data_IF_616749425132
#
_entry.id   IF_616749425132
#
_cell.length_a   1.000
_cell.length_b   1.000
_cell.length_c   1.000
_cell.angle_alpha   90.00
_cell.angle_beta   90.00
_cell.angle_gamma   90.00
#
_symmetry.space_group_name_H-M   'P 1'
#
loop_
_entity.id
_entity.type
_entity.pdbx_description
1 polymer ?
#
# COMPACT_ATOMS: atom_id res chain seq x y z
N UNK A 1 16.48 5.20 -2.58
CA UNK A 1 16.30 4.97 -4.08
C UNK A 1 14.86 4.60 -3.67
N UNK A 2 13.92 4.84 -5.14
CA UNK A 2 13.03 4.36 -5.06
C UNK A 2 12.55 3.65 -5.65
N UNK A 3 11.13 3.16 -5.19
CA UNK A 3 10.50 1.59 -5.51
C UNK A 3 10.87 1.24 -7.10
N UNK A 4 11.73 -0.14 -7.47
CA UNK A 4 11.43 -0.78 -8.87
C UNK A 4 11.00 -1.07 -9.79
N UNK A 5 9.55 -1.27 -8.80
CA UNK A 5 8.62 -2.16 -9.24
C UNK A 5 7.17 -2.24 -8.28
N UNK A 6 6.18 -2.51 -8.26
CA UNK A 6 4.75 -2.30 -8.27
C UNK A 6 3.65 -2.88 -8.49
N UNK A 7 3.01 -2.80 -7.85
CA UNK A 7 1.40 -3.82 -8.50
C UNK A 7 -0.08 -2.87 -8.29
N UNK A 8 -0.67 -2.77 -10.11
CA UNK A 8 -1.91 -1.72 -9.53
C UNK A 8 -3.06 -2.42 -9.78
N UNK A 9 -4.31 -2.34 -9.18
CA UNK A 9 -4.49 -1.75 -8.53
C UNK A 9 -4.21 -1.73 -6.79
N UNK A 10 -3.68 -1.02 -5.85
CA UNK A 10 -2.94 -1.15 -4.75
C UNK A 10 -3.60 -2.23 -3.72
N UNK A 11 -3.21 -2.99 -2.90
CA UNK A 11 -4.32 -4.37 -2.68
C UNK A 11 -5.52 -4.73 -3.41
N UNK A 12 -4.42 -5.71 -4.71
CA UNK A 12 -5.14 -6.20 -5.79
C UNK A 12 -6.55 -7.14 -5.26
N UNK A 13 -7.41 -7.41 -5.45
CA UNK A 13 -8.27 -8.85 -5.97
C UNK A 13 -7.59 -9.74 -7.12
N UNK A 14 -6.34 -10.84 -6.58
CA UNK A 14 -5.88 -11.21 -7.47
C UNK A 14 -6.63 -12.24 -8.24
N UNK A 15 -8.05 -12.52 -7.92
CA UNK A 15 -8.88 -13.52 -9.51
C UNK A 15 -8.96 -12.39 -10.26
N UNK A 16 -9.18 -10.58 -10.27
CA UNK A 16 -9.10 -9.89 -11.01
C UNK A 16 -7.75 -9.74 -11.98
N UNK A 17 -7.65 -8.98 -13.19
CA UNK A 17 -6.62 -8.34 -13.78
C UNK A 17 -5.60 -7.10 -13.04
N UNK A 18 -4.60 -7.56 -12.72
CA UNK A 18 -3.78 -6.64 -12.14
C UNK A 18 -2.33 -6.61 -13.12
N UNK A 19 -2.04 -5.52 -12.91
CA UNK A 19 -0.19 -4.77 -13.28
C UNK A 19 0.41 -4.63 -12.85
N UNK A 20 1.59 -5.47 -13.06
CA UNK A 20 3.05 -5.83 -12.49
C UNK A 20 4.01 -4.85 -13.59
N UNK A 21 4.22 -3.44 -12.74
CA UNK A 21 4.35 -2.21 -13.27
C UNK A 21 6.66 -2.64 -12.72
N UNK A 22 6.90 -2.04 -13.87
CA UNK A 22 8.70 -1.88 -13.70
C UNK A 22 9.11 -0.61 -14.36
N UNK A 23 9.94 -0.21 -13.41
CA UNK A 23 11.15 0.89 -13.82
C UNK A 23 12.22 0.68 -13.98
N UNK A 24 12.14 0.75 -15.47
CA UNK A 24 13.97 0.13 -15.86
C UNK A 24 15.00 1.59 -15.42
N UNK A 25 14.17 3.01 -15.03
CA UNK A 25 15.52 3.79 -14.57
C UNK A 25 15.79 3.63 -13.41
N UNK A 26 14.78 2.58 -12.59
CA UNK A 26 15.56 2.84 -10.75
C UNK A 26 16.17 1.13 -10.94
N UNK A 27 15.88 0.08 -11.45
CA UNK A 27 16.59 -0.97 -11.62
C UNK A 27 18.16 -0.88 -10.91
N UNK A 28 18.81 -1.89 -10.27
CA UNK A 28 19.86 -1.51 -9.63
C UNK A 28 21.18 -2.74 -11.15
N UNK A 29 20.16 -3.40 -11.38
CA UNK A 29 20.52 -3.96 -12.55
C UNK A 29 20.68 -3.05 -13.76
N UNK A 30 21.54 -2.72 -14.38
CA UNK A 30 21.44 -1.30 -15.64
C UNK A 30 21.61 -2.01 -17.08
N UNK A 31 21.99 -3.48 -17.23
CA UNK A 31 21.78 -4.24 -18.32
C UNK A 31 20.89 -4.15 -19.36
N UNK A 32 19.50 -3.67 -18.75
CA UNK A 32 18.01 -3.54 -19.62
C UNK A 32 17.95 -1.98 -19.62
N UNK A 33 19.20 -1.20 -19.01
CA UNK A 33 18.48 0.47 -19.28
C UNK A 33 18.63 1.38 -20.76
N UNK A 34 19.37 0.52 -21.57
CA UNK A 34 19.90 1.51 -22.41
C UNK A 34 19.09 0.31 -23.64
N UNK A 35 18.08 -0.29 -23.48
CA UNK A 35 17.44 -1.11 -24.58
C UNK A 35 16.39 -0.75 -24.65
N UNK A 36 15.98 -0.68 -26.13
CA UNK A 36 14.19 -0.28 -26.24
C UNK A 36 13.41 -1.05 -26.23
N UNK A 37 13.79 -2.50 -26.10
CA UNK A 37 12.30 -3.38 -26.15
C UNK A 37 12.16 -3.86 -27.36
N UNK A 38 11.46 -5.09 -27.29
CA UNK A 38 10.47 -5.36 -26.55
C UNK A 38 11.07 -6.17 -25.03
N UNK A 39 10.57 -5.67 -23.93
CA UNK A 39 10.82 -6.77 -22.75
C UNK A 39 10.11 -7.55 -22.06
N UNK A 40 10.45 -8.59 -21.68
CA UNK A 40 9.37 -9.88 -21.02
C UNK A 40 9.67 -9.98 -19.90
N UNK A 41 8.59 -10.29 -19.25
CA UNK A 41 8.37 -10.84 -17.90
C UNK A 41 9.07 -12.14 -18.03
N UNK A 42 10.12 -12.51 -16.94
CA UNK A 42 10.25 -14.07 -16.40
C UNK A 42 9.87 -14.37 -15.26
N UNK A 43 8.59 -14.63 -14.51
CA UNK A 43 8.13 -15.06 -12.98
C UNK A 43 8.44 -16.53 -13.11
N UNK A 44 8.61 -16.61 -11.83
CA UNK A 44 8.80 -17.95 -10.85
C UNK A 44 8.00 -18.15 -9.38
N UNK A 45 6.99 -17.43 -8.90
CA UNK A 45 6.46 -17.26 -8.10
C UNK A 45 4.97 -16.57 -8.12
N UNK A 46 3.90 -16.74 -7.90
CA UNK A 46 3.67 -18.25 -6.72
C UNK A 46 3.87 -19.81 -7.28
N UNK A 47 4.02 -19.66 -8.58
CA UNK A 47 4.22 -20.98 -9.39
C UNK A 47 5.24 -20.71 -10.38
N UNK A 48 6.04 -21.65 -10.88
CA UNK A 48 6.58 -21.37 -12.21
C UNK A 48 6.41 -22.05 -13.15
N UNK A 49 5.65 -22.10 -14.58
CA UNK A 49 5.37 -22.97 -15.61
C UNK A 49 6.42 -23.93 -16.20
N UNK A 50 6.38 -25.04 -16.10
CA UNK A 50 7.10 -25.89 -16.64
C UNK A 50 7.14 -25.68 -18.29
N UNK A 51 8.34 -26.49 -18.47
CA UNK A 51 8.71 -26.71 -20.12
C UNK A 51 7.73 -27.05 -21.07
N UNK A 52 6.93 -26.36 -21.86
CA UNK A 52 6.06 -26.89 -22.95
C UNK A 52 4.48 -26.23 -22.68
N UNK A 53 4.43 -25.85 -21.40
CA UNK A 53 2.96 -25.18 -20.90
C UNK A 53 2.17 -24.40 -21.71
N UNK A 54 3.04 -23.72 -22.92
CA UNK A 54 2.15 -22.58 -23.57
C UNK A 54 2.34 -21.47 -22.62
N UNK A 55 2.78 -21.14 -21.17
CA UNK A 55 3.48 -20.51 -20.11
C UNK A 55 4.91 -20.22 -20.02
N UNK A 56 5.01 -21.11 -20.62
CA UNK A 56 7.14 -21.16 -20.29
C UNK A 56 7.82 -19.68 -20.40
N UNK A 57 8.36 -19.20 -19.25
CA UNK A 57 9.34 -18.08 -19.22
C UNK A 57 10.39 -17.96 -20.91
N UNK A 58 10.58 -19.15 -21.18
CA UNK A 58 11.55 -19.54 -22.23
C UNK A 58 11.16 -20.61 -23.39
N UNK A 59 11.34 -20.44 -24.90
CA UNK A 59 10.90 -21.59 -25.39
C UNK A 59 12.36 -22.42 -26.12
N UNK A 60 12.10 -23.48 -26.30
CA UNK A 60 13.09 -24.32 -27.20
C UNK A 60 14.34 -24.65 -26.34
N UNK A 61 15.40 -24.90 -26.59
CA UNK A 61 16.58 -25.37 -26.19
C UNK A 61 17.80 -24.49 -25.45
N UNK A 62 17.58 -23.34 -25.53
CA UNK A 62 18.27 -22.16 -25.22
C UNK A 62 16.46 -21.09 -24.76
N UNK A 63 16.03 -21.54 -23.40
CA UNK A 63 15.05 -20.51 -22.70
C UNK A 63 15.58 -19.32 -22.93
N UNK A 64 16.80 -19.08 -22.25
CA UNK A 64 17.27 -17.90 -21.62
C UNK A 64 17.05 -16.98 -23.02
N UNK A 65 17.57 -17.52 -24.04
CA UNK A 65 17.79 -16.58 -25.35
C UNK A 65 16.32 -16.38 -26.17
N UNK A 66 15.41 -17.00 -26.21
CA UNK A 66 14.34 -16.89 -26.48
C UNK A 66 13.24 -17.01 -25.66
N UNK A 67 12.64 -15.31 -24.72
CA UNK A 67 11.73 -15.47 -23.69
C UNK A 67 10.06 -16.21 -24.88
N UNK A 68 9.33 -16.12 -24.26
CA UNK A 68 8.08 -16.68 -25.07
C UNK A 68 7.19 -15.08 -25.24
N UNK A 69 6.84 -15.32 -26.29
CA UNK A 69 6.11 -14.07 -26.71
C UNK A 69 4.53 -13.48 -25.90
N UNK A 70 4.07 -14.46 -25.16
CA UNK A 70 2.72 -14.29 -24.76
C UNK A 70 2.81 -13.36 -23.37
N UNK A 71 4.40 -13.47 -22.80
CA UNK A 71 5.21 -13.23 -21.75
C UNK A 71 5.92 -11.07 -22.22
N UNK A 72 5.37 -11.06 -23.59
CA UNK A 72 5.75 -9.36 -23.59
C UNK A 72 5.34 -8.58 -22.90
N UNK A 73 5.66 -7.26 -22.79
CA UNK A 73 5.12 -6.36 -21.95
C UNK A 73 5.28 -5.26 -22.14
N UNK A 74 4.11 -4.42 -22.20
CA UNK A 74 3.58 -3.29 -22.48
C UNK A 74 4.23 -2.17 -22.15
N UNK A 75 5.12 -0.64 -22.49
CA UNK A 75 5.08 0.17 -22.37
C UNK A 75 4.10 1.45 -21.74
N UNK A 76 4.08 1.96 -20.55
CA UNK A 76 3.62 2.96 -20.00
C UNK A 76 4.07 3.95 -19.84
N UNK A 77 3.74 5.28 -21.42
CA UNK A 77 4.17 6.55 -20.88
C UNK A 77 3.90 7.36 -20.22
N UNK A 78 2.70 7.05 -19.80
CA UNK A 78 1.96 8.31 -18.70
C UNK A 78 2.57 8.43 -17.55
N UNK A 79 3.61 6.58 -17.09
CA UNK A 79 3.72 6.97 -15.64
C UNK A 79 5.42 7.20 -15.82
N UNK A 80 5.89 6.86 -17.06
CA UNK A 80 7.50 7.49 -17.24
C UNK A 80 8.32 6.75 -18.70
N UNK A 81 9.04 7.33 -19.19
CA UNK A 81 9.70 6.53 -20.79
C UNK A 81 10.43 5.37 -20.35
N UNK A 82 10.80 4.83 -18.91
CA UNK A 82 11.59 3.38 -18.72
C UNK A 82 10.43 2.87 -17.89
N UNK A 83 8.92 3.07 -17.98
CA UNK A 83 7.81 2.24 -17.21
C UNK A 83 7.26 1.35 -18.11
N UNK A 84 7.13 0.02 -17.52
CA UNK A 84 7.13 -0.76 -18.49
C UNK A 84 5.60 -1.79 -17.47
N UNK A 85 4.62 -2.88 -17.98
CA UNK A 85 3.81 -3.31 -17.44
C UNK A 85 3.61 -4.93 -17.77
N UNK A 86 3.12 -5.89 -16.80
CA UNK A 86 2.39 -6.84 -17.65
C UNK A 86 1.22 -7.39 -16.99
N UNK A 87 0.08 -7.80 -18.26
CA UNK A 87 -1.23 -7.49 -16.93
C UNK A 87 -1.35 -9.02 -17.36
N UNK A 88 -1.91 -9.82 -15.87
CA UNK A 88 -2.80 -11.02 -15.63
C UNK A 88 -3.31 -10.76 -14.82
N UNK A 89 -4.84 -12.02 -14.77
CA UNK A 89 -5.12 -12.83 -13.47
C UNK A 89 -4.28 -13.14 -13.17
N UNK A 90 -3.68 -12.95 -11.34
CA UNK A 90 -3.00 -13.86 -10.95
C UNK A 90 -3.09 -15.13 -10.82
N UNK A 91 -4.42 -15.35 -10.43
CA UNK A 91 -5.03 -17.17 -9.88
C UNK A 91 -4.95 -17.43 -11.38
N UNK A 92 -5.11 -17.12 -12.14
CA UNK A 92 -5.24 -17.66 -13.71
C UNK A 92 -4.51 -18.20 -14.40
N UNK A 93 -3.68 -16.82 -14.40
CA UNK A 93 -1.70 -17.03 -15.13
C UNK A 93 -0.93 -18.01 -14.16
N UNK A 94 -1.01 -18.30 -13.12
CA UNK A 94 0.19 -19.14 -12.67
C UNK A 94 -0.62 -20.22 -11.80
N UNK A 95 -2.11 -20.90 -12.35
CA UNK A 95 -2.96 -21.97 -12.05
C UNK A 95 -2.87 -22.16 -10.51
N UNK A 96 -3.12 -21.00 -9.37
CA UNK A 96 -2.84 -21.32 -7.64
C UNK A 96 -3.65 -20.63 -7.50
N UNK A 97 -4.09 -21.04 -5.89
CA UNK A 97 -5.32 -20.26 -5.22
C UNK A 97 -4.76 -18.81 -4.82
N UNK A 98 -6.07 -18.16 -4.59
CA UNK A 98 -5.27 -16.71 -4.22
C UNK A 98 -4.91 -16.51 -2.94
N UNK A 99 -5.05 -17.33 -1.90
CA UNK A 99 -3.92 -17.76 -0.44
C UNK A 99 -2.50 -17.60 -0.68
N UNK A 100 -2.23 -18.82 -2.09
CA UNK A 100 -0.87 -18.69 -2.38
C UNK A 100 -0.06 -17.77 -2.94
N UNK A 101 -0.98 -16.78 -3.81
CA UNK A 101 -0.20 -15.45 -4.65
C UNK A 101 -0.72 -14.70 -3.34
N UNK A 102 -1.52 -14.16 -2.00
CA UNK A 102 -1.49 -13.87 -1.33
C UNK A 102 0.00 -14.03 0.09
N UNK A 103 -0.06 -14.95 0.53
CA UNK A 103 1.36 -15.46 1.15
C UNK A 103 2.50 -15.53 0.39
N UNK A 104 2.79 -16.16 -0.83
CA UNK A 104 4.35 -16.11 -1.37
C UNK A 104 4.71 -15.22 -2.21
N UNK A 105 3.95 -13.89 -2.60
CA UNK A 105 3.68 -12.94 -3.47
C UNK A 105 4.23 -12.90 -4.67
N UNK A 106 4.65 -12.27 -5.26
CA UNK A 106 5.37 -12.28 -6.74
C UNK A 106 6.95 -12.30 -7.13
N UNK A 107 7.41 -13.04 -7.71
CA UNK A 107 9.18 -13.07 -7.58
C UNK A 107 9.13 -13.40 -9.68
N UNK A 108 9.35 -12.07 -9.90
CA UNK A 108 10.22 -12.20 -11.25
C UNK A 108 11.23 -10.94 -11.59
N UNK A 109 11.98 -11.22 -12.83
CA UNK A 109 12.92 -10.43 -13.38
C UNK A 109 12.10 -9.89 -15.03
N UNK A 110 12.74 -8.81 -15.78
CA UNK A 110 12.57 -8.40 -16.44
C UNK A 110 13.89 -8.34 -17.62
N UNK A 111 13.77 -8.67 -18.91
CA UNK A 111 14.91 -9.10 -20.15
C UNK A 111 14.50 -8.87 -21.12
N UNK A 112 15.41 -8.60 -22.20
CA UNK A 112 14.68 -8.80 -23.69
C UNK A 112 14.22 -10.21 -24.09
N UNK A 113 14.05 -10.12 -25.46
CA UNK A 113 13.55 -11.63 -25.96
C UNK A 113 14.80 -12.42 -25.85
N UNK A 114 16.02 -12.03 -26.14
CA UNK A 114 17.32 -12.74 -26.27
C UNK A 114 17.81 -12.15 -24.69
N UNK A 115 17.62 -12.88 -24.04
CA UNK A 115 18.63 -12.45 -22.23
C UNK A 115 20.35 -12.59 -22.19
N UNK A 116 20.39 -13.39 -23.79
CA UNK A 116 22.30 -13.75 -24.35
C UNK A 116 22.12 -15.01 -23.03
N UNK A 117 23.16 -15.15 -21.74
CA UNK A 117 23.79 -16.23 -21.47
C UNK A 117 24.44 -17.24 -22.16
N UNK A 118 24.24 -18.54 -21.54
CA UNK A 118 25.32 -19.07 -22.45
C UNK A 118 26.50 -18.64 -23.07
N UNK A 119 27.34 -18.13 -22.42
CA UNK A 119 28.11 -17.94 -23.21
C UNK A 119 28.38 -16.00 -23.28
N UNK A 120 27.37 -15.68 -23.64
CA UNK A 120 27.10 -14.14 -24.18
C UNK A 120 26.47 -13.54 -22.82
N UNK A 121 26.88 -12.01 -22.36
CA UNK A 121 26.21 -11.25 -21.61
C UNK A 121 25.07 -11.80 -20.90
N UNK A 122 24.73 -11.80 -19.65
CA UNK A 122 23.39 -11.68 -18.74
C UNK A 122 22.59 -10.68 -19.22
N UNK A 123 21.10 -10.51 -19.70
CA UNK A 123 21.18 -9.31 -19.89
C UNK A 123 19.69 -9.15 -19.36
N UNK A 124 19.26 -8.86 -17.57
CA UNK A 124 18.18 -8.73 -17.38
C UNK A 124 18.07 -7.94 -16.22
N UNK A 125 17.00 -7.40 -15.34
CA UNK A 125 16.54 -6.43 -14.39
C UNK A 125 17.64 -7.62 -13.28
N UNK A 126 17.89 -7.27 -11.55
CA UNK A 126 17.58 -8.06 -10.53
C UNK A 126 16.16 -8.68 -10.31
N UNK A 127 15.98 -9.71 -9.21
CA UNK A 127 15.36 -10.27 -9.22
C UNK A 127 14.17 -9.12 -8.31
N UNK A 128 12.89 -9.00 -9.07
CA UNK A 128 11.99 -8.07 -8.33
C UNK A 128 11.30 -8.99 -7.70
N UNK A 129 10.77 -8.41 -6.09
CA UNK A 129 9.61 -9.35 -5.32
C UNK A 129 8.60 -8.23 -5.52
N UNK A 130 7.15 -8.98 -5.45
CA UNK A 130 6.09 -7.67 -5.03
C UNK A 130 5.44 -8.72 -4.02
N UNK A 131 5.55 -8.17 -2.74
CA UNK A 131 4.49 -8.76 -1.37
C UNK A 131 3.29 -8.40 -1.82
N UNK A 132 2.21 -9.25 -2.13
CA UNK A 132 0.44 -8.74 -2.28
C UNK A 132 0.04 -9.24 -1.09
N UNK A 133 -0.44 -8.14 -0.96
CA UNK A 133 -1.43 -8.05 0.62
C UNK A 133 -2.46 -8.48 0.04
N UNK A 134 -3.30 -9.36 0.95
CA UNK A 134 -4.52 -9.82 0.96
C UNK A 134 -5.73 -8.62 1.29
N UNK A 135 -6.62 -8.56 0.32
CA UNK A 135 -7.91 -7.84 1.11
C UNK A 135 -7.83 -7.62 2.29
N UNK A 136 -7.79 -6.53 3.05
CA UNK A 136 -8.21 -6.87 4.63
C UNK A 136 -10.07 -6.85 4.71
N UNK A 137 -10.13 -7.97 4.85
CA UNK A 137 -11.49 -8.83 5.41
C UNK A 137 -11.75 -8.47 6.40
N UNK A 138 -11.41 -8.31 7.58
CA UNK A 138 -11.64 -7.20 8.75
C UNK A 138 -11.31 -5.64 8.83
N UNK A 139 -12.49 -4.94 8.96
CA UNK A 139 -12.27 -4.12 9.24
C UNK A 139 -11.26 -3.31 10.06
N UNK A 140 -10.63 -2.46 10.50
CA UNK A 140 -9.19 -2.39 11.38
C UNK A 140 -10.31 -1.71 12.72
N UNK A 141 -9.99 -2.11 13.97
CA UNK A 141 -10.16 -1.65 14.96
C UNK A 141 -10.63 -0.22 15.06
N UNK A 142 -9.87 0.57 14.19
CA UNK A 142 -10.01 2.01 14.22
C UNK A 142 -10.00 2.37 12.79
N UNK A 143 -11.23 3.12 12.52
CA UNK A 143 -11.63 3.10 10.89
C UNK A 143 -12.43 4.57 10.83
N UNK A 144 -12.69 5.49 9.60
CA UNK A 144 -13.37 6.63 9.96
C UNK A 144 -14.93 6.57 8.81
N UNK A 145 -16.00 7.12 9.39
CA UNK A 145 -16.81 7.23 8.06
C UNK A 145 -17.33 9.11 7.72
N UNK A 146 -17.24 9.31 6.88
CA UNK A 146 -17.66 8.95 4.99
C UNK A 146 -16.05 8.13 5.30
N UNK A 147 -15.95 7.31 4.32
CA UNK A 147 -14.54 6.66 3.40
C UNK A 147 -13.60 7.50 3.10
N UNK A 148 -14.42 8.22 1.73
CA UNK A 148 -13.68 9.15 2.14
C UNK A 148 -13.48 10.93 2.59
N UNK A 149 -12.73 11.30 3.06
CA UNK A 149 -12.65 12.71 4.06
C UNK A 149 -12.31 13.64 3.40
N UNK A 150 -13.94 14.65 3.60
CA UNK A 150 -13.55 15.68 3.28
C UNK A 150 -12.93 16.89 4.24
N UNK A 151 -12.54 17.87 3.86
CA UNK A 151 -11.87 18.86 4.78
C UNK A 151 -13.08 19.51 5.22
N UNK A 152 -14.53 19.57 4.79
CA UNK A 152 -15.54 21.07 5.31
C UNK A 152 -16.99 19.89 5.31
N UNK A 153 -16.34 18.44 5.75
CA UNK A 153 -17.57 17.46 5.81
C UNK A 153 -17.58 17.07 7.52
N UNK A 154 -18.69 16.58 8.02
CA UNK A 154 -18.75 15.41 9.41
C UNK A 154 -18.46 14.46 8.90
N UNK A 155 -17.22 14.19 9.64
CA UNK A 155 -16.42 12.83 9.61
C UNK A 155 -16.26 12.33 11.18
N UNK A 156 -16.64 11.15 10.97
CA UNK A 156 -16.60 10.11 12.41
C UNK A 156 -15.30 9.35 12.64
N UNK A 157 -14.49 9.60 13.56
CA UNK A 157 -13.17 8.32 13.65
C UNK A 157 -13.81 7.66 14.88
N UNK A 158 -13.80 6.14 14.51
CA UNK A 158 -14.32 5.26 15.42
C UNK A 158 -13.54 4.13 15.76
N UNK A 159 -12.99 3.88 17.05
CA UNK A 159 -12.33 3.05 17.86
C UNK A 159 -13.36 1.52 18.27
N UNK A 160 -13.25 0.44 17.33
CA UNK A 160 -13.67 -0.70 18.02
C UNK A 160 -13.15 -1.59 19.14
N UNK A 161 -13.10 -0.94 20.80
CA UNK A 161 -12.67 -1.00 21.59
C UNK A 161 -12.60 -2.77 22.10
N UNK A 162 -14.18 -3.65 21.85
CA UNK A 162 -14.07 -4.58 22.08
C UNK A 162 -13.53 -5.78 21.41
N UNK A 163 -12.81 -5.49 20.14
CA UNK A 163 -12.55 -6.39 19.26
C UNK A 163 -10.58 -5.98 19.09
N UNK A 164 -10.23 -4.76 19.32
CA UNK A 164 -8.50 -4.81 19.60
C UNK A 164 -7.91 -5.80 20.43
N UNK A 165 -6.77 -6.04 19.75
CA UNK A 165 -5.67 -7.33 19.93
C UNK A 165 -4.94 -6.83 21.52
N UNK A 166 -4.47 -5.49 21.37
CA UNK A 166 -3.59 -4.59 22.37
C UNK A 166 -4.78 -5.32 24.32
N UNK A 167 -4.19 -5.98 25.10
CA UNK A 167 -4.69 -6.24 26.34
C UNK A 167 -4.76 -5.37 27.08
N UNK A 168 -4.13 -4.42 26.98
CA UNK A 168 -4.25 -3.02 27.80
C UNK A 168 -4.90 -2.14 27.17
N UNK A 169 -5.30 -2.31 26.03
CA UNK A 169 -6.46 -1.16 25.46
C UNK A 169 -7.75 -2.13 25.58
N UNK A 170 -7.90 -3.18 26.18
CA UNK A 170 -9.23 -3.44 26.35
C UNK A 170 -10.25 -3.22 27.80
N UNK A 171 -11.51 -3.11 27.73
CA UNK A 171 -12.51 -2.80 28.82
C UNK A 171 -12.22 -1.53 28.50
N UNK A 172 -11.68 -0.13 28.33
CA UNK A 172 -11.52 1.29 28.33
C UNK A 172 -12.90 1.66 29.11
N UNK A 173 -13.07 2.39 30.01
CA UNK A 173 -14.04 2.87 30.53
C UNK A 173 -14.25 4.22 29.86
N UNK A 174 -15.17 4.99 30.09
CA UNK A 174 -16.21 6.23 29.84
C UNK A 174 -14.53 7.39 30.30
N UNK A 175 -14.00 8.34 29.33
CA UNK A 175 -13.26 9.52 29.96
C UNK A 175 -11.65 8.77 29.79
N UNK A 176 -11.28 7.58 29.27
CA UNK A 176 -10.45 6.64 29.42
C UNK A 176 -10.01 6.74 28.10
N UNK A 177 -10.59 6.88 26.59
CA UNK A 177 -9.83 6.72 25.33
C UNK A 177 -10.23 8.49 24.35
N UNK A 178 -8.79 8.83 24.56
CA UNK A 178 -8.22 9.58 23.48
C UNK A 178 -7.58 9.67 22.28
N UNK A 179 -7.70 9.85 21.28
CA UNK A 179 -7.52 10.06 19.85
C UNK A 179 -6.19 11.35 19.62
N UNK A 180 -4.88 10.75 19.38
CA UNK A 180 -4.31 11.05 18.92
C UNK A 180 -4.26 11.19 17.48
N UNK A 181 -4.09 12.16 16.90
CA UNK A 181 -4.13 12.82 15.50
C UNK A 181 -3.86 13.79 14.69
N UNK A 182 -2.81 13.37 13.64
CA UNK A 182 -1.99 14.65 13.19
C UNK A 182 -2.88 14.49 11.24
N UNK A 183 -2.66 15.58 10.93
CA UNK A 183 -3.32 15.69 9.53
C UNK A 183 -2.22 16.65 8.61
N UNK A 184 -1.53 15.30 7.52
CA UNK A 184 -0.21 16.09 6.83
C UNK A 184 -0.69 16.41 5.53
N UNK A 185 -0.37 17.28 4.62
CA UNK A 185 -0.26 18.02 3.42
C UNK A 185 0.81 19.12 2.92
N UNK A 186 0.07 19.70 2.30
CA UNK A 186 1.53 21.00 1.29
C UNK A 186 0.63 22.36 1.39
N UNK A 187 0.90 22.84 1.68
CA UNK A 187 0.89 24.44 1.17
C UNK A 187 0.54 24.51 -0.27
N UNK A 188 -0.45 25.07 -0.84
CA UNK A 188 -0.45 25.67 -2.11
C UNK A 188 0.45 26.44 -2.71
N UNK A 189 1.03 27.21 -1.82
CA UNK A 189 1.59 28.62 -2.43
C UNK A 189 3.16 28.13 -2.58
N UNK A 190 3.78 27.65 -1.65
CA UNK A 190 5.04 27.08 -1.93
C UNK A 190 5.19 25.74 -1.70
N UNK A 191 4.46 24.74 -2.08
CA UNK A 191 4.74 23.19 -1.96
C UNK A 191 4.93 22.38 -0.82
N UNK A 192 5.52 23.37 0.23
CA UNK A 192 6.06 22.74 1.18
C UNK A 192 5.04 21.87 1.85
N UNK A 193 5.73 20.97 2.57
CA UNK A 193 4.85 19.79 3.45
C UNK A 193 4.39 20.95 4.94
N UNK A 194 3.10 20.49 5.03
CA UNK A 194 2.62 20.74 5.96
C UNK A 194 1.97 20.22 7.43
N UNK A 195 1.59 19.99 8.81
CA UNK A 195 1.45 19.11 9.30
C UNK A 195 0.50 19.93 10.84
N UNK A 196 -0.51 19.42 10.61
CA UNK A 196 -1.42 20.20 11.47
C UNK A 196 -1.57 19.15 12.81
N UNK A 197 -1.09 19.11 14.17
CA UNK A 197 -1.56 18.40 14.98
C UNK A 197 -1.99 18.93 16.73
N UNK A 198 -2.94 18.77 16.94
CA UNK A 198 -3.58 19.11 17.94
C UNK A 198 -3.43 19.21 19.51
N UNK A 199 -2.41 17.91 19.14
CA UNK A 199 -1.84 17.91 20.38
C UNK A 199 -0.48 16.55 20.45
N UNK A 200 0.40 16.72 21.06
CA UNK A 200 1.66 15.89 21.44
C UNK A 200 1.36 14.33 21.62
N UNK A 201 1.68 13.32 20.99
CA UNK A 201 1.27 12.31 21.51
C UNK A 201 1.33 11.75 23.02
N UNK A 202 2.13 12.73 23.39
CA UNK A 202 2.43 12.38 24.89
C UNK A 202 0.80 13.14 25.84
N UNK A 203 0.77 14.09 25.26
CA UNK A 203 -0.13 15.48 25.63
C UNK A 203 -1.32 15.20 25.05
N UNK A 204 -1.77 13.87 24.42
CA UNK A 204 -3.10 14.04 24.04
C UNK A 204 -4.10 13.41 24.80
N UNK A 205 -4.12 12.68 26.10
CA UNK A 205 -5.01 12.46 27.37
C UNK A 205 -5.11 13.46 28.17
N UNK A 206 -4.50 14.82 27.97
CA UNK A 206 -4.87 15.75 28.67
C UNK A 206 -5.35 17.10 27.93
N UNK A 207 -6.03 16.52 26.38
CA UNK A 207 -6.49 17.61 25.49
C UNK A 207 -7.84 16.88 25.47
N UNK A 208 -8.84 18.02 26.08
CA UNK A 208 -10.22 17.34 26.07
C UNK A 208 -10.89 17.34 24.77
N UNK A 209 -10.48 17.98 23.77
CA UNK A 209 -11.07 17.83 22.45
C UNK A 209 -10.73 16.54 21.94
N UNK A 210 -9.58 15.68 22.14
CA UNK A 210 -9.18 14.29 21.68
C UNK A 210 -9.46 13.19 22.53
N UNK A 211 -10.61 13.65 23.67
CA UNK A 211 -11.60 12.43 24.04
C UNK A 211 -12.59 12.19 23.20
N UNK A 212 -12.39 10.82 23.31
CA UNK A 212 -13.30 9.98 22.71
C UNK A 212 -14.84 9.67 23.10
N UNK A 213 -16.09 9.80 22.74
CA UNK A 213 -17.28 9.06 23.04
C UNK A 213 -17.56 7.50 23.28
N UNK A 214 -17.86 7.30 24.32
CA UNK A 214 -18.08 5.60 24.56
C UNK A 214 -19.71 5.48 23.63
N UNK A 215 -19.98 4.31 23.25
CA UNK A 215 -21.29 4.05 22.75
C UNK A 215 -21.71 3.13 23.61
N UNK A 216 -22.33 2.71 24.56
CA UNK A 216 -22.46 2.15 25.39
C UNK A 216 -22.65 0.66 25.11
N UNK A 217 -24.40 0.69 23.66
CA UNK A 217 -24.37 -0.47 23.63
C UNK A 217 -23.70 -1.09 22.82
N UNK A 218 -22.50 -0.77 21.92
CA UNK A 218 -21.75 -1.26 21.48
C UNK A 218 -20.22 -1.83 21.53
N UNK A 219 -19.76 -0.89 22.97
CA UNK A 219 -18.64 -0.70 23.32
C UNK A 219 -17.75 0.17 22.65
N UNK A 220 -18.24 0.65 21.44
CA UNK A 220 -17.03 1.18 20.59
C UNK A 220 -17.12 2.91 21.46
N UNK A 221 -15.68 3.39 20.64
CA UNK A 221 -15.51 4.70 21.27
C UNK A 221 -15.71 5.64 20.03
N UNK A 222 -15.65 7.03 20.00
CA UNK A 222 -15.92 7.43 18.49
C UNK A 222 -15.84 9.06 18.76
N UNK A 223 -15.14 9.41 17.79
CA UNK A 223 -15.04 10.91 18.32
C UNK A 223 -15.55 11.82 16.79
N UNK A 224 -16.63 12.63 16.54
CA UNK A 224 -17.10 13.36 15.51
C UNK A 224 -16.44 14.94 15.14
N UNK A 225 -15.92 15.10 13.91
CA UNK A 225 -15.08 16.54 13.51
C UNK A 225 -15.26 17.04 12.43
N UNK A 226 -15.71 18.18 11.79
CA UNK A 226 -15.13 18.78 10.67
C UNK A 226 -13.63 19.52 10.54
N UNK A 227 -12.75 18.00 9.87
CA UNK A 227 -11.82 18.15 10.04
C UNK A 227 -10.82 19.89 9.70
N UNK A 228 -11.40 20.93 9.07
CA UNK A 228 -11.21 21.89 8.74
C UNK A 228 -11.20 23.01 10.10
N UNK A 229 -12.19 22.90 11.08
CA UNK A 229 -12.47 23.22 12.24
C UNK A 229 -11.93 22.60 13.24
N UNK A 230 -11.52 21.55 13.20
CA UNK A 230 -10.93 21.13 14.17
C UNK A 230 -9.38 20.87 14.14
N UNK A 231 -8.62 20.99 13.26
CA UNK A 231 -7.30 21.52 13.39
C UNK A 231 -7.03 22.81 13.04
N UNK A 232 -8.06 23.67 12.31
CA UNK A 232 -7.81 25.23 11.96
C UNK A 232 -6.74 25.18 10.81
N UNK A 233 -7.26 24.18 10.12
CA UNK A 233 -6.70 24.47 8.62
C UNK A 233 -6.43 25.96 8.13
N UNK A 234 -5.21 26.47 7.63
CA UNK A 234 -4.58 28.02 7.06
C UNK A 234 -5.81 27.53 5.24
N UNK A 235 -6.25 28.89 5.03
CA UNK A 235 -6.48 28.40 3.36
C UNK A 235 -5.75 28.01 2.26
N UNK A 236 -4.28 28.08 2.64
CA UNK A 236 -3.64 27.47 1.51
C UNK A 236 -3.23 26.26 1.71
N UNK A 237 -3.66 25.40 2.63
CA UNK A 237 -3.32 23.83 3.21
C UNK A 237 -4.51 22.90 2.59
N UNK A 238 -3.66 22.17 1.36
CA UNK A 238 -4.54 21.24 0.84
C UNK A 238 -4.23 19.60 1.89
N UNK A 239 -5.01 19.18 2.62
CA UNK A 239 -4.36 18.28 3.39
C UNK A 239 -4.77 17.14 2.44
N UNK A 240 -3.77 15.66 2.73
CA UNK A 240 -3.78 15.19 1.72
C UNK A 240 -4.12 13.51 2.66
N UNK A 241 -3.66 13.42 4.62
CA UNK A 241 -3.36 12.31 4.78
C UNK A 241 -3.61 12.73 6.59
N UNK A 242 -4.91 11.93 7.29
CA UNK A 242 -4.98 11.91 8.59
C UNK A 242 -4.21 10.51 8.49
N UNK A 243 -3.26 10.81 9.81
CA UNK A 243 -3.14 9.74 10.89
C UNK A 243 -3.39 9.74 12.32
N UNK A 244 -3.50 8.91 12.77
CA UNK A 244 -4.30 8.84 14.12
C UNK A 244 -4.37 7.18 15.01
N UNK A 245 -4.19 7.35 16.11
CA UNK A 245 -3.97 6.05 17.07
C UNK A 245 -5.08 6.64 18.19
N UNK A 246 -5.36 5.69 18.98
CA UNK A 246 -6.18 5.93 19.98
C UNK A 246 -5.06 5.26 21.28
N UNK A 247 -5.13 5.66 22.52
CA UNK A 247 -4.33 5.79 23.72
C UNK A 247 -5.06 6.18 24.84
N UNK A 248 -4.74 5.24 25.91
CA UNK A 248 -5.24 5.96 27.64
C UNK A 248 -5.05 7.21 27.39
N UNK A 249 -5.71 7.90 28.80
CA UNK A 249 -5.57 9.05 29.64
C UNK A 249 -4.06 9.34 29.61
N UNK A 250 -4.08 8.13 30.49
CA UNK A 250 -2.57 8.05 31.07
C UNK A 250 -1.47 7.05 30.40
N UNK A 251 -0.57 7.46 29.62
CA UNK A 251 0.42 6.68 29.08
C UNK A 251 1.57 6.42 29.65
N UNK A 252 2.34 5.43 30.18
CA UNK A 252 3.00 4.74 30.22
C UNK A 252 4.24 3.94 29.81
N UNK A 253 3.07 3.29 28.76
CA UNK A 253 4.02 1.96 27.44
C UNK A 253 3.24 1.94 26.40
N UNK A 254 3.39 1.00 25.59
CA UNK A 254 3.07 0.55 24.34
C UNK A 254 1.70 -0.49 24.68
N UNK A 255 1.50 -0.59 25.76
CA UNK A 255 0.47 -1.40 26.50
C UNK A 255 -0.80 -0.65 26.31
N UNK A 256 -0.27 1.20 26.24
CA UNK A 256 -1.65 2.07 26.81
C UNK A 256 -1.99 2.91 25.88
N UNK A 257 -1.83 1.68 24.01
CA UNK A 257 -2.10 2.46 22.87
C UNK A 257 -2.00 1.22 22.02
N UNK A 258 -3.79 1.96 21.24
CA UNK A 258 -3.82 0.71 19.82
C UNK A 258 -1.84 0.66 19.14
N UNK A 259 -2.73 -0.98 18.58
CA UNK A 259 -1.24 -0.89 17.41
C UNK A 259 -1.47 -0.69 16.36
N UNK A 260 -2.79 -0.34 16.04
CA UNK A 260 -3.13 0.07 14.41
C UNK A 260 -2.51 1.58 14.38
N UNK A 261 -2.40 2.32 13.25
CA UNK A 261 -2.46 3.80 12.93
C UNK A 261 -2.43 3.73 11.68
N UNK A 262 -4.15 4.00 10.98
CA UNK A 262 -4.57 4.11 10.12
C UNK A 262 -3.99 5.65 9.72
N UNK A 263 -3.56 5.46 8.37
CA UNK A 263 -3.49 5.88 7.32
C UNK A 263 -4.60 6.97 6.29
N UNK A 264 -5.24 7.88 6.50
CA UNK A 264 -6.68 7.97 5.99
C UNK A 264 -6.25 9.07 4.77
N UNK A 265 -6.43 8.64 3.84
CA UNK A 265 -6.80 9.71 2.68
C UNK A 265 -7.81 11.18 2.64
N UNK A 266 -7.54 12.27 2.64
CA UNK A 266 -7.77 13.57 2.50
C UNK A 266 -8.18 13.75 1.69
N UNK A 267 -9.65 14.34 1.01
CA UNK A 267 -9.83 14.86 -0.41
C UNK A 267 -10.21 13.61 -1.14
N UNK A 268 -10.51 14.72 -2.63
CA UNK A 268 -10.55 13.42 -4.17
C UNK A 268 -9.27 13.87 -4.63
N UNK A 269 -8.08 12.85 -4.98
CA UNK A 269 -7.43 13.12 -5.80
C UNK A 269 -7.33 12.42 -6.94
#
# INVERSE_FOLDING_TARGET
>A
MGQASWVEPENPDVTQPVRLYVDLSKTTNTSCADLTGPFYIWTWKPFEHPAGSGKENGTGDKPWKNSNDILVMKQDLDKGAKVWYYEMTPTEFYGVAASEVYSKGISFLVKPKDGGGYGDPDLKTEDLNIVIAPPKLTRSYIYQVPAVILSNEITNIFYDNPVDTNVGMKNLAEGDAYLWIKCSGTDTITGAPVVYQPSSFFNAGSNPSLEMKKDLATGRFYLTMIPQSFFGFSPTFKPKEIECTVRRKVYTSTADRTTDQPKIKVGCD
#
